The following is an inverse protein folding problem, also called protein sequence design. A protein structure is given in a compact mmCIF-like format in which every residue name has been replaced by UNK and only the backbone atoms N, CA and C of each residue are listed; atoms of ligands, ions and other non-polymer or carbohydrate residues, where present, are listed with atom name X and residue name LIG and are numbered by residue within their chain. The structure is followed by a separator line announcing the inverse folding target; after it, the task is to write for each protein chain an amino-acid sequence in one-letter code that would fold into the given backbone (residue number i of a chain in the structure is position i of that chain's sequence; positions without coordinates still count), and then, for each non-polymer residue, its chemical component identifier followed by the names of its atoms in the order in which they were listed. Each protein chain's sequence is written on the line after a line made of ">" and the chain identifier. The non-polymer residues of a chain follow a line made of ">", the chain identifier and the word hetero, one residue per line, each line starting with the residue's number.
data_IF_215409392518
#
_entry.id   IF_215409392518
#
_cell.length_a   1.000
_cell.length_b   1.000
_cell.length_c   1.000
_cell.angle_alpha   90.00
_cell.angle_beta   90.00
_cell.angle_gamma   90.00
#
_symmetry.space_group_name_H-M   'P 1'
#
loop_
_entity.id
_entity.type
_entity.pdbx_description
1 polymer ?
#
# COMPACT_ATOMS: atom_id res chain seq x y z
N UNK A 1 -9.40 22.55 -6.75
CA UNK A 1 -8.78 21.28 -7.24
C UNK A 1 -9.52 20.40 -7.05
N UNK A 2 -10.00 19.46 -7.95
CA UNK A 2 -10.66 18.27 -8.57
C UNK A 2 -10.41 17.30 -7.54
N UNK A 3 -11.73 16.96 -6.85
CA UNK A 3 -12.30 16.36 -5.66
C UNK A 3 -11.15 14.63 -6.09
N UNK A 4 -11.22 14.55 -7.38
CA UNK A 4 -10.44 12.91 -7.63
C UNK A 4 -9.04 13.37 -7.68
N UNK A 5 -8.60 14.11 -8.19
CA UNK A 5 -6.60 14.51 -7.77
C UNK A 5 -6.36 14.75 -6.43
N UNK A 6 -7.46 15.03 -5.33
CA UNK A 6 -7.02 14.78 -4.08
C UNK A 6 -6.78 13.61 -3.44
N UNK A 7 -8.10 12.88 -4.32
CA UNK A 7 -8.78 11.08 -3.70
C UNK A 7 -6.72 10.36 -4.06
N UNK A 8 -6.92 10.80 -5.46
CA UNK A 8 -5.44 10.05 -6.48
C UNK A 8 -4.14 10.44 -4.99
N UNK A 9 -3.88 11.69 -5.13
CA UNK A 9 -2.82 12.26 -4.11
C UNK A 9 -2.81 11.37 -2.53
N UNK A 10 -3.44 11.80 -1.89
CA UNK A 10 -3.96 10.77 -1.00
C UNK A 10 -3.96 9.24 -0.99
N UNK A 11 -4.21 8.47 -1.67
CA UNK A 11 -4.38 7.22 -1.92
C UNK A 11 -2.59 6.61 -1.84
N UNK A 12 -2.13 7.67 -2.82
CA UNK A 12 -0.64 7.45 -3.05
C UNK A 12 0.48 7.61 -1.92
N UNK A 13 0.15 8.86 -1.22
CA UNK A 13 0.90 8.96 -0.19
C UNK A 13 0.29 7.85 1.29
N UNK A 14 -0.91 7.08 1.42
CA UNK A 14 -1.00 6.12 1.99
C UNK A 14 -0.55 4.92 1.76
N UNK A 15 -0.47 4.46 0.38
CA UNK A 15 0.31 3.50 -0.27
C UNK A 15 1.86 3.73 0.35
N UNK A 16 2.39 4.46 0.60
CA UNK A 16 3.79 4.88 0.87
C UNK A 16 3.96 4.73 2.43
N UNK A 17 3.02 5.16 2.87
CA UNK A 17 2.62 5.32 4.05
C UNK A 17 2.88 3.62 4.63
N UNK A 18 1.75 2.63 3.69
CA UNK A 18 1.78 1.55 4.17
C UNK A 18 2.91 0.52 3.72
N UNK A 19 3.76 1.03 3.07
CA UNK A 19 4.90 0.19 2.36
C UNK A 19 6.09 0.38 3.68
N UNK A 20 6.09 1.69 3.86
CA UNK A 20 7.25 2.23 4.99
C UNK A 20 6.54 1.17 6.34
N UNK A 21 5.43 1.32 6.75
CA UNK A 21 4.90 0.49 8.05
C UNK A 21 5.30 -0.55 8.36
N UNK A 22 4.46 -1.42 6.53
CA UNK A 22 5.38 -2.49 6.44
C UNK A 22 6.52 -2.92 6.83
N UNK A 23 7.23 -2.38 6.22
CA UNK A 23 8.94 -2.62 6.19
C UNK A 23 9.48 -2.50 7.60
N UNK A 24 8.88 -1.78 8.20
CA UNK A 24 9.81 -1.45 9.72
C UNK A 24 8.81 -2.52 10.73
N UNK A 25 7.48 -2.61 10.37
CA UNK A 25 7.28 -3.99 11.00
C UNK A 25 8.01 -5.07 11.05
N UNK A 26 8.19 -5.71 9.43
CA UNK A 26 9.03 -6.68 9.45
C UNK A 26 10.75 -6.38 10.13
N UNK A 27 11.39 -5.27 10.02
CA UNK A 27 12.46 -5.78 10.68
C UNK A 27 12.51 -5.61 12.36
N UNK A 28 11.21 -5.28 12.63
CA UNK A 28 11.36 -5.39 14.08
C UNK A 28 10.44 -7.12 14.87
N UNK A 29 10.03 -7.46 13.92
CA UNK A 29 9.36 -9.11 14.13
C UNK A 29 10.28 -9.54 13.49
N UNK A 30 11.51 -9.54 12.68
CA UNK A 30 12.46 -10.57 12.45
C UNK A 30 12.98 -10.79 13.71
N UNK A 31 13.21 -10.66 14.73
CA UNK A 31 14.49 -10.70 16.20
C UNK A 31 13.43 -12.15 16.57
N UNK A 32 11.89 -11.90 16.71
CA UNK A 32 11.67 -12.70 18.23
C UNK A 32 10.45 -13.89 17.31
N UNK A 33 9.83 -13.54 15.97
CA UNK A 33 8.59 -14.34 15.22
C UNK A 33 9.14 -14.40 14.17
N UNK A 34 10.10 -14.85 13.25
CA UNK A 34 10.21 -15.04 11.64
C UNK A 34 8.52 -15.24 10.09
N UNK A 35 8.33 -16.13 11.43
CA UNK A 35 6.80 -16.43 10.42
C UNK A 35 5.79 -15.25 10.51
N UNK A 36 5.62 -14.67 11.62
CA UNK A 36 4.84 -12.84 11.61
C UNK A 36 5.37 -12.17 11.25
N UNK A 37 6.26 -11.84 10.69
CA UNK A 37 7.42 -10.91 10.00
C UNK A 37 6.78 -11.30 8.40
N UNK A 38 7.06 -12.60 8.33
CA UNK A 38 6.84 -13.04 6.80
C UNK A 38 5.60 -12.80 6.55
N UNK A 39 4.30 -13.10 7.42
CA UNK A 39 3.40 -12.84 7.52
C UNK A 39 2.13 -11.53 7.34
N UNK A 40 3.27 -10.21 8.14
CA UNK A 40 2.72 -9.28 7.61
C UNK A 40 3.56 -8.57 6.75
N UNK A 41 4.87 -8.89 6.25
CA UNK A 41 4.87 -8.53 4.74
C UNK A 41 4.40 -8.77 3.42
N UNK A 42 4.01 -10.44 4.01
CA UNK A 42 2.86 -10.36 2.81
C UNK A 42 1.43 -9.48 2.99
N UNK A 43 1.18 -9.43 4.22
CA UNK A 43 -0.33 -8.77 4.14
C UNK A 43 -0.27 -7.17 3.38
N UNK A 44 0.79 -6.82 4.05
CA UNK A 44 1.00 -5.32 3.48
C UNK A 44 1.65 -5.26 1.99
N UNK A 45 2.26 -6.21 1.55
CA UNK A 45 2.58 -6.18 -0.01
C UNK A 45 0.94 -6.37 -0.61
N UNK A 46 0.14 -7.28 -0.41
CA UNK A 46 -0.96 -7.68 -1.20
C UNK A 46 -1.85 -6.70 -1.10
N UNK A 47 -2.03 -5.60 0.10
CA UNK A 47 -2.78 -4.16 0.42
C UNK A 47 -2.13 -2.93 -0.84
N UNK A 48 -0.88 -3.31 -0.76
CA UNK A 48 -0.23 -1.89 -1.68
C UNK A 48 -0.63 -2.08 -3.15
N UNK A 49 -0.45 -3.58 -3.46
CA UNK A 49 -0.79 -3.92 -4.89
C UNK A 49 -2.63 -3.71 -5.51
N UNK A 50 -2.68 -4.27 -4.02
CA UNK A 50 -4.42 -3.94 -4.08
C UNK A 50 -5.18 -2.51 -4.73
N UNK A 51 -4.36 -1.53 -4.07
CA UNK A 51 -4.43 -0.22 -3.86
C UNK A 51 -3.93 0.81 -5.11
N UNK A 52 -2.97 -0.25 -5.29
CA UNK A 52 -2.29 0.50 -6.71
C UNK A 52 -2.84 -0.07 -7.80
N UNK A 53 -3.42 -1.11 -7.91
CA UNK A 53 -4.46 -1.66 -9.00
C UNK A 53 -5.56 -1.20 -9.26
N UNK A 54 -6.18 -0.48 -8.23
CA UNK A 54 -7.36 0.02 -7.63
C UNK A 54 -7.40 1.96 -8.57
N UNK A 55 -6.25 2.36 -8.05
CA UNK A 55 -5.53 3.19 -8.83
C UNK A 55 -5.24 3.20 -10.55
N UNK A 56 -5.02 2.09 -10.81
CA UNK A 56 -4.61 2.16 -12.14
C UNK A 56 -5.87 2.31 -12.61
N UNK A 57 -6.99 1.17 -12.27
CA UNK A 57 -8.31 1.13 -12.76
C UNK A 57 -8.92 2.15 -13.08
N UNK A 58 -9.09 3.13 -11.67
CA UNK A 58 -9.52 4.47 -11.55
C UNK A 58 -8.97 5.57 -12.86
N UNK A 59 -7.46 5.29 -12.77
CA UNK A 59 -7.33 6.28 -13.70
C UNK A 59 -7.40 5.53 -15.24
N UNK A 60 -7.94 4.79 -15.74
CA UNK A 60 -7.98 4.13 -16.30
C UNK A 60 -9.47 4.42 -17.21
N UNK A 61 -9.98 4.01 -16.14
CA UNK A 61 -11.85 4.52 -16.52
C UNK A 61 -12.04 5.97 -16.71
N UNK A 62 -11.18 6.69 -16.57
CA UNK A 62 -11.14 8.43 -16.68
C UNK A 62 -10.66 8.29 -17.82
N UNK A 63 -10.03 7.66 -18.82
CA UNK A 63 -9.55 7.60 -20.51
C UNK A 63 -10.91 7.53 -21.43
N UNK A 64 -11.89 6.86 -21.11
CA UNK A 64 -12.72 6.54 -21.84
C UNK A 64 -14.02 7.09 -21.55
#
# INVERSE_FOLDING_TARGET
>A
MNKRTVILRTLAVLMGLITVGTAVAYFVLRPDREWLAFYVACCGGVLVVNLGLMMVFAAKNIRK
#
